data_IF_363619872467
#
_entry.id   IF_363619872467
#
_cell.length_a   1.000
_cell.length_b   1.000
_cell.length_c   1.000
_cell.angle_alpha   90.00
_cell.angle_beta   90.00
_cell.angle_gamma   90.00
#
_symmetry.space_group_name_H-M   'P 1'
#
loop_
_entity.id
_entity.type
_entity.pdbx_description
1 polymer ?
#
# COMPACT_ATOMS: atom_id res chain seq x y z
N UNK A 1 -5.84 -22.78 3.37
CA UNK A 1 -5.92 -22.50 4.62
C UNK A 1 -6.45 -22.59 5.60
N UNK A 2 -6.16 -23.03 6.57
CA UNK A 2 -7.21 -23.34 7.91
C UNK A 2 -7.62 -22.17 8.57
N UNK A 3 -6.62 -21.23 8.41
CA UNK A 3 -7.32 -19.93 9.31
C UNK A 3 -6.97 -18.68 8.77
N UNK A 4 -7.01 -17.76 9.61
CA UNK A 4 -6.81 -16.20 9.10
C UNK A 4 -4.93 -16.18 8.85
N UNK A 5 -4.35 -16.91 10.12
CA UNK A 5 -2.78 -16.60 10.48
C UNK A 5 -2.05 -17.79 9.17
N UNK A 6 -3.02 -18.40 8.73
CA UNK A 6 -2.12 -19.15 7.79
C UNK A 6 -2.45 -18.63 6.34
N UNK A 7 -3.54 -18.06 6.31
CA UNK A 7 -3.54 -17.53 4.80
C UNK A 7 -2.78 -16.12 4.72
N UNK A 8 -3.08 -15.19 5.70
CA UNK A 8 -1.87 -14.59 5.95
C UNK A 8 -0.22 -14.95 5.68
N UNK A 9 0.41 -15.78 6.08
CA UNK A 9 1.24 -16.17 6.51
C UNK A 9 1.57 -16.67 4.68
N UNK A 10 0.54 -17.68 4.13
CA UNK A 10 0.34 -17.83 2.38
C UNK A 10 0.72 -16.54 1.73
N UNK A 11 0.20 -15.80 2.03
CA UNK A 11 -0.14 -14.67 1.08
C UNK A 11 1.26 -13.56 1.49
N UNK A 12 2.30 -14.11 2.44
CA UNK A 12 3.13 -12.86 2.48
C UNK A 12 4.23 -13.92 1.88
N UNK A 13 4.36 -15.30 1.54
CA UNK A 13 5.20 -16.09 1.41
C UNK A 13 5.92 -16.35 -0.27
N UNK A 14 6.02 -14.72 -1.02
CA UNK A 14 6.76 -14.51 -1.66
C UNK A 14 7.32 -13.21 -1.36
N UNK A 15 8.55 -12.85 -2.51
CA UNK A 15 9.42 -11.61 -2.51
C UNK A 15 8.60 -10.17 -2.84
N UNK A 16 7.52 -10.79 -3.36
CA UNK A 16 6.65 -9.26 -3.98
C UNK A 16 5.43 -9.17 -3.24
N UNK A 17 5.07 -7.78 -3.26
CA UNK A 17 4.20 -7.05 -2.56
C UNK A 17 3.50 -6.05 -3.05
N UNK A 18 3.06 -6.12 -4.09
CA UNK A 18 2.46 -5.19 -5.20
C UNK A 18 0.81 -4.96 -4.53
N UNK A 19 0.20 -5.90 -5.26
CA UNK A 19 -1.18 -5.62 -5.30
C UNK A 19 -1.69 -7.21 -4.58
N UNK A 20 -3.17 -6.89 -4.14
CA UNK A 20 -3.76 -8.39 -3.96
C UNK A 20 -5.40 -8.05 -3.50
N UNK A 21 -6.25 -8.85 -3.46
CA UNK A 21 -7.43 -9.27 -3.17
C UNK A 21 -8.04 -10.24 -1.90
N UNK A 22 -8.81 -9.38 -1.28
CA UNK A 22 -9.61 -10.58 -0.02
C UNK A 22 -11.03 -10.32 -0.67
N UNK A 23 -11.35 -12.08 -0.37
CA UNK A 23 -13.06 -12.06 -0.68
C UNK A 23 -13.70 -12.73 0.63
N UNK A 24 -14.29 -11.94 1.09
CA UNK A 24 -15.14 -12.90 2.16
C UNK A 24 -16.04 -11.85 2.45
N UNK A 25 -17.03 -12.54 3.46
CA UNK A 25 -18.58 -11.50 3.99
C UNK A 25 -18.25 -11.15 5.50
N UNK A 26 -17.20 -11.50 5.87
CA UNK A 26 -17.06 -10.95 7.65
C UNK A 26 -15.95 -9.62 7.07
N UNK A 27 -16.07 -8.61 7.45
CA UNK A 27 -15.73 -7.26 7.22
C UNK A 27 -14.71 -7.16 8.66
N UNK A 28 -14.72 -7.34 9.52
CA UNK A 28 -13.71 -7.86 10.58
C UNK A 28 -12.31 -8.72 9.96
N UNK A 29 -12.86 -10.02 9.72
CA UNK A 29 -11.79 -10.62 8.67
C UNK A 29 -11.62 -10.12 7.60
N UNK A 30 -11.72 -9.35 7.02
CA UNK A 30 -11.67 -8.31 5.82
C UNK A 30 -10.41 -7.17 6.32
N UNK A 31 -10.39 -6.66 7.12
CA UNK A 31 -9.53 -5.53 8.07
C UNK A 31 -8.38 -6.06 8.48
N UNK A 32 -8.63 -7.50 9.30
CA UNK A 32 -7.57 -8.50 9.96
C UNK A 32 -6.53 -8.41 8.95
N UNK A 33 -6.72 -9.30 8.07
CA UNK A 33 -6.61 -10.03 6.88
C UNK A 33 -5.90 -9.03 6.12
N UNK A 34 -6.50 -7.90 5.71
CA UNK A 34 -5.94 -6.45 4.89
C UNK A 34 -4.24 -5.99 6.11
N UNK A 35 -4.67 -5.63 7.13
CA UNK A 35 -3.42 -5.49 7.94
C UNK A 35 -2.01 -6.29 7.90
N UNK A 36 -2.87 -7.80 8.10
CA UNK A 36 -1.55 -8.31 8.18
C UNK A 36 -1.04 -9.16 6.61
N UNK A 37 -1.02 -8.64 5.20
CA UNK A 37 -1.05 -9.12 4.28
C UNK A 37 0.21 -7.55 4.07
N UNK A 38 1.52 -8.25 3.79
CA UNK A 38 2.48 -7.34 3.25
C UNK A 38 1.94 -6.92 1.74
N UNK A 39 1.25 -6.48 1.23
CA UNK A 39 0.81 -5.68 0.03
C UNK A 39 0.59 -3.82 -0.12
N UNK A 40 1.26 -3.30 -1.51
CA UNK A 40 0.92 -1.90 -1.09
C UNK A 40 -0.30 -1.71 -1.32
N UNK A 41 -1.07 -2.58 -2.16
CA UNK A 41 -2.65 -2.37 -2.77
C UNK A 41 -3.42 -3.56 -2.29
N UNK A 42 -4.47 -3.34 -1.41
CA UNK A 42 -5.54 -4.63 -1.04
C UNK A 42 -6.52 -4.09 -1.71
N UNK A 43 -7.59 -4.90 -2.59
CA UNK A 43 -8.93 -4.97 -2.29
C UNK A 43 -9.99 -5.85 -1.95
N UNK A 44 -10.98 -5.04 -1.27
CA UNK A 44 -12.16 -6.35 -0.79
C UNK A 44 -13.00 -6.33 -1.57
N UNK A 45 -13.45 -7.62 -2.00
CA UNK A 45 -14.46 -7.91 -3.06
C UNK A 45 -14.16 -7.62 -4.23
N UNK A 46 -13.15 -7.51 -4.68
CA UNK A 46 -12.74 -6.81 -6.16
C UNK A 46 -11.55 -7.21 -6.12
N UNK A 47 -11.29 -7.19 -7.53
CA UNK A 47 -9.81 -7.28 -8.31
C UNK A 47 -9.05 -6.19 -9.29
N UNK A 48 -10.01 -5.06 -8.70
CA UNK A 48 -9.28 -4.02 -8.83
C UNK A 48 -8.08 -2.73 -8.29
N UNK A 49 -6.89 -2.87 -8.97
CA UNK A 49 -6.05 -2.47 -8.00
C UNK A 49 -5.63 -1.10 -8.41
N UNK A 50 -5.98 0.04 -9.27
CA UNK A 50 -5.71 0.92 -9.42
C UNK A 50 -7.14 1.92 -9.70
N UNK A 51 -6.54 3.53 -8.82
CA UNK A 51 -7.59 4.34 -9.24
C UNK A 51 -7.15 5.76 -9.20
N UNK A 52 -6.96 6.80 -9.99
CA UNK A 52 -6.12 7.66 -10.17
C UNK A 52 -5.87 8.73 -8.86
N UNK A 53 -7.41 8.21 -8.10
CA UNK A 53 -6.68 9.35 -7.14
C UNK A 53 -6.43 8.69 -5.63
N UNK A 54 -6.16 7.60 -5.83
CA UNK A 54 -5.31 6.97 -4.59
C UNK A 54 -3.28 6.40 -4.68
N UNK A 55 -3.27 6.57 -3.60
CA UNK A 55 -1.96 5.97 -4.06
C UNK A 55 -2.00 4.33 -4.68
N UNK A 56 -0.43 4.38 -5.34
CA UNK A 56 -0.61 2.98 -6.29
C UNK A 56 1.18 2.50 -5.67
N UNK A 57 1.85 1.65 -5.53
CA UNK A 57 3.13 1.33 -5.59
C UNK A 57 3.05 -0.04 -4.77
N UNK A 58 4.27 -0.55 -4.50
CA UNK A 58 4.46 -1.74 -4.13
C UNK A 58 5.25 -1.56 -2.41
N UNK A 59 5.32 -3.63 -1.94
CA UNK A 59 6.21 -3.51 -1.01
C UNK A 59 7.30 -4.51 -1.28
N UNK A 60 8.23 -4.58 -0.41
CA UNK A 60 9.45 -5.30 -1.01
C UNK A 60 9.76 -5.65 -2.11
N UNK A 61 10.09 -6.54 -3.28
CA UNK A 61 10.78 -6.31 -4.25
C UNK A 61 9.70 -5.82 -5.66
N UNK A 62 8.32 -5.51 -4.98
CA UNK A 62 7.67 -5.02 -6.06
C UNK A 62 7.66 -2.84 -6.27
N UNK A 63 9.26 -2.87 -5.54
CA UNK A 63 9.45 -1.54 -5.87
C UNK A 63 9.23 -0.16 -4.37
N UNK A 64 9.23 0.73 -4.29
CA UNK A 64 9.10 2.13 -3.38
C UNK A 64 8.98 2.86 -3.63
N UNK A 65 7.91 3.77 -2.92
CA UNK A 65 7.73 5.10 -3.59
C UNK A 65 6.18 4.58 -4.08
N UNK A 66 5.58 5.83 -4.11
CA UNK A 66 3.96 5.55 -4.90
C UNK A 66 3.99 6.54 -6.21
N UNK A 67 2.71 5.89 -6.85
CA UNK A 67 2.47 6.88 -8.16
C UNK A 67 1.04 7.08 -7.57
N UNK A 68 0.41 7.62 -8.60
CA UNK A 68 -0.68 8.48 -8.74
C UNK A 68 -1.25 8.72 -7.25
N UNK A 69 -2.77 9.46 -7.14
CA UNK A 69 -2.94 10.36 -6.28
C UNK A 69 -2.47 11.23 -5.66
N UNK A 70 -2.17 11.73 -4.38
CA UNK A 70 -1.24 13.60 -3.82
C UNK A 70 0.17 12.93 -3.83
N UNK A 71 0.21 11.47 -3.14
CA UNK A 71 1.71 10.97 -2.78
C UNK A 71 2.73 11.24 -4.28
N UNK A 72 2.38 10.88 -5.43
CA UNK A 72 3.26 10.60 -6.63
C UNK A 72 4.00 11.90 -6.08
N UNK A 73 2.95 13.14 -5.62
CA UNK A 73 3.79 14.68 -5.67
C UNK A 73 5.29 14.49 -5.33
N UNK A 74 5.57 13.68 -4.05
CA UNK A 74 6.61 13.84 -3.59
C UNK A 74 7.85 12.73 -4.06
N UNK A 75 7.47 12.07 -5.27
CA UNK A 75 8.36 11.50 -6.27
C UNK A 75 8.36 12.58 -7.45
N UNK A 76 7.75 13.36 -7.82
CA UNK A 76 7.79 14.23 -9.06
C UNK A 76 7.99 16.15 -8.48
N UNK A 77 8.35 16.67 -6.94
CA UNK A 77 8.83 17.13 -6.25
C UNK A 77 10.12 17.45 -5.49
N UNK A 78 10.88 18.34 -5.66
CA UNK A 78 12.03 18.84 -4.57
C UNK A 78 11.61 19.89 -3.67
N UNK A 79 11.81 19.48 -2.44
CA UNK A 79 11.51 20.31 -1.10
C UNK A 79 12.83 21.27 -1.16
N UNK A 80 12.51 22.32 -0.78
CA UNK A 80 13.46 23.82 -0.88
C UNK A 80 13.35 24.62 0.01
N UNK A 81 13.92 24.33 0.68
CA UNK A 81 13.74 25.84 2.25
C UNK A 81 14.79 26.91 1.71
N UNK A 82 14.05 28.23 1.95
CA UNK A 82 14.51 29.47 2.18
C UNK A 82 14.55 30.14 3.16
N UNK A 83 15.34 30.80 3.73
CA UNK A 83 15.20 31.57 4.99
C UNK A 83 15.86 32.75 4.54
N UNK A 84 15.70 33.98 5.83
CA UNK A 84 16.04 35.46 5.39
C UNK A 84 16.70 35.61 7.01
N UNK A 85 17.82 35.95 7.43
CA UNK A 85 18.20 36.21 8.50
C UNK A 85 17.67 37.36 8.68
N UNK A 86 17.29 37.87 9.81
CA UNK A 86 16.42 39.46 10.16
C UNK A 86 17.50 40.14 11.54
N UNK A 87 18.22 39.58 12.41
CA UNK A 87 18.94 39.61 13.16
C UNK A 87 19.71 41.06 12.90
N UNK A 88 20.27 42.30 13.28
CA UNK A 88 20.84 43.27 13.11
C UNK A 88 22.57 43.05 14.03
#
# INVERSE_FOLDING_TARGET
FDDEADAIRLANDTPYGLSGSIWTRDAGRAFRVARGIDAGVLSINSNTSVRVSTPFGGFKQSGFGRELGMHALEGYSEIKNVYLATDA
#
